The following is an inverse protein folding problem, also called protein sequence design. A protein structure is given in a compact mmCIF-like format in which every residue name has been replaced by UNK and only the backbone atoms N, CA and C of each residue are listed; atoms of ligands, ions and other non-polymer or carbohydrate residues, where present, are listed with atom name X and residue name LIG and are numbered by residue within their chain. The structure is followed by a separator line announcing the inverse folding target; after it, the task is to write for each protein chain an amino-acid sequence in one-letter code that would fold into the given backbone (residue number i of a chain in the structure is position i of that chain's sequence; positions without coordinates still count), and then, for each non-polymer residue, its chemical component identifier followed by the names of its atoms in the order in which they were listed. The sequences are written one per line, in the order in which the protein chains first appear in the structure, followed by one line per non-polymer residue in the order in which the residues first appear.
data_IF_374852493638
#
_entry.id   IF_374852493638
#
_cell.length_a   1.000
_cell.length_b   1.000
_cell.length_c   1.000
_cell.angle_alpha   90.00
_cell.angle_beta   90.00
_cell.angle_gamma   90.00
#
_symmetry.space_group_name_H-M   'P 1'
#
loop_
_entity.id
_entity.type
_entity.pdbx_description
1 polymer ?
#
# COMPACT_ATOMS: atom_id res chain seq x y z
N UNK A 1 1.22 1.60 -4.71
CA UNK A 1 0.18 1.18 -3.61
C UNK A 1 0.82 1.27 -2.91
N UNK A 2 1.01 1.02 -1.22
CA UNK A 2 1.74 1.22 0.00
C UNK A 2 0.70 1.57 1.45
N UNK A 3 -0.45 2.07 1.03
CA UNK A 3 -1.51 2.59 1.99
C UNK A 3 -2.17 1.27 2.70
N UNK A 4 -3.29 1.09 1.22
CA UNK A 4 -3.71 -0.27 1.86
C UNK A 4 -3.47 -0.77 0.22
N UNK A 5 -2.79 -1.46 0.18
CA UNK A 5 -2.39 -2.30 -1.32
C UNK A 5 -3.78 -3.19 -1.69
N UNK A 6 -4.36 -3.01 -2.72
CA UNK A 6 -5.53 -3.58 -3.25
C UNK A 6 -6.44 -3.56 -3.06
N UNK A 7 -6.82 -2.35 -2.13
CA UNK A 7 -8.35 -1.93 -1.60
C UNK A 7 -8.73 -0.79 -2.55
N UNK A 8 -9.90 -1.14 -3.05
CA UNK A 8 -10.52 0.04 -4.37
C UNK A 8 -11.79 -0.44 -4.49
N UNK A 9 -12.43 0.20 -4.56
CA UNK A 9 -14.38 0.94 -5.25
C UNK A 9 -14.13 1.18 -6.28
N UNK A 10 -15.09 0.70 -7.21
CA UNK A 10 -15.80 1.24 -8.00
C UNK A 10 -16.21 3.09 -7.80
N UNK A 11 -15.06 3.83 -8.75
CA UNK A 11 -15.52 5.27 -9.30
C UNK A 11 -15.06 5.96 -10.22
N UNK A 12 -15.74 6.50 -10.39
CA UNK A 12 -15.67 7.20 -12.02
C UNK A 12 -14.22 7.68 -12.00
N UNK A 13 -14.06 8.37 -13.69
CA UNK A 13 -12.60 8.76 -13.70
C UNK A 13 -12.57 9.78 -13.07
N UNK A 14 -11.39 10.32 -12.36
CA UNK A 14 -11.74 11.60 -11.75
C UNK A 14 -10.20 12.60 -12.56
N UNK A 15 -10.23 13.11 -13.46
CA UNK A 15 -9.58 13.84 -14.44
C UNK A 15 -8.75 14.94 -13.38
N UNK A 16 -7.41 15.04 -13.44
CA UNK A 16 -6.91 15.92 -12.98
C UNK A 16 -5.43 17.10 -13.85
N UNK A 17 -5.73 17.73 -13.99
CA UNK A 17 -3.97 18.46 -15.12
C UNK A 17 -3.14 18.90 -13.86
N UNK A 18 -1.85 18.00 -13.78
CA UNK A 18 -0.60 18.65 -12.98
C UNK A 18 0.14 19.38 -14.27
N UNK A 19 0.33 20.81 -13.96
CA UNK A 19 1.13 21.63 -14.47
C UNK A 19 2.43 20.95 -14.67
N UNK A 20 3.15 21.26 -15.85
CA UNK A 20 4.59 20.30 -15.45
C UNK A 20 5.66 21.83 -16.12
N UNK A 21 5.52 22.70 -16.56
CA UNK A 21 5.65 23.81 -16.80
C UNK A 21 5.01 25.41 -17.56
N UNK A 22 5.92 26.19 -17.97
CA UNK A 22 5.32 27.31 -19.03
C UNK A 22 6.86 26.88 -20.55
N UNK A 23 7.00 27.14 -21.50
CA UNK A 23 7.89 27.02 -22.60
C UNK A 23 8.14 28.32 -22.80
N UNK A 24 9.59 28.22 -23.34
CA UNK A 24 10.42 26.72 -23.41
C UNK A 24 10.93 25.93 -21.88
N UNK A 25 10.61 26.41 -21.34
CA UNK A 25 11.29 26.19 -20.14
C UNK A 25 10.71 24.73 -18.99
N UNK A 26 10.52 23.85 -18.91
CA UNK A 26 9.41 23.03 -18.53
C UNK A 26 9.90 22.67 -16.94
N UNK A 27 10.29 23.84 -16.13
CA UNK A 27 11.22 22.99 -14.72
C UNK A 27 10.72 21.75 -13.99
N UNK A 28 9.58 21.71 -14.17
CA UNK A 28 8.96 20.90 -13.15
C UNK A 28 9.10 19.13 -13.74
N UNK A 29 8.79 19.39 -15.44
CA UNK A 29 9.04 18.47 -15.88
C UNK A 29 10.68 17.89 -15.97
N UNK A 30 11.78 18.51 -16.12
CA UNK A 30 12.52 17.88 -15.69
C UNK A 30 13.28 17.62 -14.09
N UNK A 31 12.34 18.19 -13.15
CA UNK A 31 12.66 17.90 -11.98
C UNK A 31 11.94 16.30 -12.34
N UNK A 32 10.61 16.25 -12.80
CA UNK A 32 9.77 14.74 -12.69
C UNK A 32 10.51 13.54 -13.20
N UNK A 33 11.31 13.83 -14.35
CA UNK A 33 12.52 13.26 -15.25
C UNK A 33 13.87 12.68 -14.92
N UNK A 34 14.20 13.35 -13.42
CA UNK A 34 14.93 13.04 -12.52
C UNK A 34 14.24 11.93 -11.53
N UNK A 35 13.70 12.56 -10.86
CA UNK A 35 12.32 11.68 -9.44
C UNK A 35 11.90 10.23 -9.75
N UNK A 36 10.74 10.70 -11.12
CA UNK A 36 9.93 9.43 -11.14
C UNK A 36 10.33 8.44 -12.25
N UNK A 37 11.88 8.31 -12.34
CA UNK A 37 12.35 7.33 -12.93
C UNK A 37 11.86 5.94 -12.45
N UNK A 38 11.80 5.75 -11.44
CA UNK A 38 11.24 3.64 -11.23
C UNK A 38 9.85 3.68 -11.84
N UNK A 39 9.23 4.76 -11.80
CA UNK A 39 7.46 4.62 -12.24
C UNK A 39 7.71 5.53 -13.84
N UNK A 40 8.94 5.33 -14.40
CA UNK A 40 8.83 6.12 -15.94
C UNK A 40 8.04 5.86 -16.71
N UNK A 41 8.07 4.57 -16.80
CA UNK A 41 7.25 3.72 -17.83
C UNK A 41 5.60 4.46 -17.44
N UNK A 42 4.82 4.26 -16.57
CA UNK A 42 4.04 4.70 -16.04
C UNK A 42 3.37 6.17 -16.48
N UNK A 43 4.84 7.19 -16.40
CA UNK A 43 5.02 8.28 -16.58
C UNK A 43 4.77 8.43 -18.34
N UNK A 44 5.20 8.34 -18.56
CA UNK A 44 5.65 8.40 -20.42
C UNK A 44 4.19 7.35 -21.19
N UNK A 45 3.11 6.21 -20.68
CA UNK A 45 2.13 6.82 -21.05
C UNK A 45 0.75 7.24 -20.63
N UNK A 46 1.42 8.47 -20.03
CA UNK A 46 -0.12 9.32 -19.23
C UNK A 46 -0.42 10.51 -20.61
N UNK A 47 -1.15 10.97 -20.52
CA UNK A 47 -1.57 11.76 -21.99
C UNK A 47 -0.63 13.21 -21.16
N UNK A 48 -0.46 13.73 -22.18
CA UNK A 48 0.36 14.90 -22.46
C UNK A 48 -0.66 16.15 -22.95
N UNK A 49 -0.87 17.24 -22.23
CA UNK A 49 -1.95 18.30 -22.78
C UNK A 49 -1.32 19.31 -22.96
N UNK A 50 -0.67 20.17 -24.50
CA UNK A 50 -0.36 20.83 -24.61
C UNK A 50 -1.44 22.37 -24.72
N UNK A 51 -1.37 23.43 -23.52
CA UNK A 51 -2.37 24.48 -24.04
C UNK A 51 -1.19 26.11 -24.68
N UNK A 52 -1.16 26.67 -25.13
CA UNK A 52 -0.83 28.09 -26.03
C UNK A 52 0.52 28.33 -25.03
N UNK A 53 0.84 28.01 -23.92
CA UNK A 53 1.93 28.52 -23.49
C UNK A 53 2.66 27.82 -22.19
N UNK A 54 1.07 26.79 -21.63
CA UNK A 54 1.63 26.09 -20.72
C UNK A 54 1.43 24.16 -21.16
N UNK A 55 2.32 23.54 -20.36
CA UNK A 55 1.99 21.79 -20.72
C UNK A 55 1.65 21.47 -19.24
N UNK A 56 1.11 20.43 -19.76
CA UNK A 56 0.07 19.44 -18.30
C UNK A 56 0.56 17.92 -19.16
N UNK A 57 0.45 17.48 -17.43
CA UNK A 57 -0.04 16.00 -17.46
C UNK A 57 -1.45 15.54 -17.09
N UNK A 58 -2.17 14.80 -17.93
CA UNK A 58 -3.44 14.13 -17.55
C UNK A 58 -3.33 13.16 -16.74
N UNK A 59 -4.08 13.57 -15.31
CA UNK A 59 -3.77 11.73 -14.72
C UNK A 59 -5.46 11.75 -13.90
N UNK A 60 -5.66 10.56 -13.43
CA UNK A 60 -6.77 10.04 -13.60
C UNK A 60 -6.89 10.30 -11.28
N UNK A 61 -7.11 11.04 -10.73
CA UNK A 61 -7.17 10.58 -9.23
C UNK A 61 -7.28 9.73 -8.81
N UNK A 62 -8.78 9.36 -8.92
CA UNK A 62 -9.25 7.74 -8.95
C UNK A 62 -8.73 6.22 -9.06
N UNK A 63 -7.68 6.62 -10.04
CA UNK A 63 -6.43 5.19 -10.30
C UNK A 63 -5.04 5.21 -8.98
N UNK A 64 -4.09 4.83 -9.36
CA UNK A 64 -3.06 4.92 -8.96
C UNK A 64 -1.78 5.88 -9.25
N UNK A 65 -2.68 6.99 -10.69
CA UNK A 65 -1.50 7.90 -10.31
C UNK A 65 -1.40 8.83 -9.38
N UNK A 66 -2.43 8.90 -8.87
CA UNK A 66 -1.91 10.15 -7.30
C UNK A 66 -1.53 9.52 -6.69
N UNK A 67 -1.93 8.42 -5.96
CA UNK A 67 -0.41 7.83 -4.66
C UNK A 67 0.88 7.52 -5.85
N UNK A 68 1.08 7.22 -7.09
CA UNK A 68 2.57 7.63 -7.56
C UNK A 68 2.85 9.27 -7.52
N UNK A 69 2.13 10.24 -7.80
CA UNK A 69 2.80 10.96 -8.05
C UNK A 69 3.27 12.01 -5.88
N UNK A 70 2.04 11.39 -5.45
CA UNK A 70 2.64 11.56 -4.28
C UNK A 70 3.36 10.88 -3.72
N UNK A 71 3.52 9.60 -4.12
CA UNK A 71 4.90 8.55 -3.30
C UNK A 71 6.36 9.11 -3.92
N UNK A 72 6.11 9.17 -5.24
CA UNK A 72 7.65 9.65 -6.21
C UNK A 72 8.14 10.86 -6.50
N UNK A 73 7.03 11.87 -6.06
CA UNK A 73 7.93 13.32 -6.65
C UNK A 73 8.42 13.48 -5.49
N UNK A 74 9.43 14.91 -5.49
CA UNK A 74 10.20 15.21 -4.56
C UNK A 74 9.92 16.71 -4.37
N UNK A 75 8.85 17.08 -4.88
CA UNK A 75 8.67 18.57 -5.34
C UNK A 75 6.87 18.82 -4.37
N UNK A 76 7.03 19.53 -2.64
CA UNK A 76 6.45 19.74 -2.22
C UNK A 76 4.91 20.67 -3.14
N UNK A 77 5.22 21.78 -3.29
CA UNK A 77 4.31 21.84 -4.01
C UNK A 77 3.26 21.43 -4.93
N UNK A 78 3.63 20.64 -5.69
CA UNK A 78 2.87 19.36 -6.63
C UNK A 78 2.13 18.54 -5.53
N UNK A 79 2.39 17.84 -4.13
CA UNK A 79 2.21 17.20 -3.66
C UNK A 79 1.21 17.54 -2.54
N UNK A 80 1.24 18.70 -2.03
CA UNK A 80 0.67 19.64 -1.52
C UNK A 80 -0.79 19.94 -2.62
N UNK A 81 -1.12 20.34 -3.99
CA UNK A 81 -1.67 20.29 -4.79
C UNK A 81 -2.56 19.45 -5.07
N UNK A 82 -2.38 18.82 -5.05
CA UNK A 82 -2.42 16.82 -5.28
C UNK A 82 -3.13 16.64 -4.44
N UNK A 83 -2.83 16.71 -2.93
CA UNK A 83 -3.59 16.60 -2.15
C UNK A 83 -4.79 17.64 -1.73
N UNK A 84 -4.51 18.70 -1.89
CA UNK A 84 -5.77 19.41 -1.24
C UNK A 84 -6.73 19.05 -2.37
N UNK A 85 -6.41 18.74 -3.88
CA UNK A 85 -7.75 18.33 -4.57
C UNK A 85 -8.30 17.13 -4.35
N UNK A 86 -7.38 16.45 -3.52
CA UNK A 86 -7.96 14.55 -3.71
C UNK A 86 -8.70 15.13 -2.16
N UNK A 87 -8.51 15.92 -0.77
CA UNK A 87 -9.45 16.26 -0.18
C UNK A 87 -10.61 16.81 -0.43
N UNK A 88 -10.48 17.96 -1.49
CA UNK A 88 -11.29 19.00 -1.69
C UNK A 88 -12.70 17.82 -2.47
N UNK A 89 -12.38 16.99 -3.39
CA UNK A 89 -13.35 16.14 -4.33
C UNK A 89 -13.78 15.22 -3.19
N UNK A 90 -12.98 14.66 -2.52
CA UNK A 90 -13.40 13.72 -1.59
C UNK A 90 -14.82 14.41 -0.61
N UNK A 91 -14.50 15.27 -0.18
CA UNK A 91 -15.80 16.23 0.68
C UNK A 91 -16.27 16.65 -0.10
N UNK A 92 -16.41 17.02 -1.41
CA UNK A 92 -17.51 17.57 -2.46
C UNK A 92 -17.73 16.12 -2.37
N UNK A 93 -17.54 15.49 -3.08
CA UNK A 93 -18.68 13.80 -3.41
C UNK A 93 -19.17 13.20 -1.74
N UNK A 94 -18.48 13.74 -0.46
CA UNK A 94 -19.09 13.07 0.63
C UNK A 94 -20.96 13.97 0.80
N UNK A 95 -20.98 15.54 0.18
CA UNK A 95 -21.81 16.23 0.51
C UNK A 95 -22.85 16.21 -0.30
N UNK A 96 -22.56 16.01 -1.68
CA UNK A 96 -23.54 15.69 -2.55
C UNK A 96 -23.43 14.36 -3.57
N UNK A 97 -22.89 13.45 -2.81
CA UNK A 97 -23.38 12.25 -3.24
C UNK A 97 -24.06 11.16 -2.10
N UNK A 98 -24.38 10.13 -2.48
CA UNK A 98 -24.84 9.09 -1.52
C UNK A 98 -24.39 9.22 -0.20
N UNK A 99 -24.85 9.24 0.97
CA UNK A 99 -24.81 9.45 2.22
C UNK A 99 -24.18 7.38 2.48
N UNK A 100 -22.38 7.41 2.77
CA UNK A 100 -21.93 6.42 2.79
C UNK A 100 -22.87 5.03 3.77
N UNK A 101 -22.65 3.87 3.50
CA UNK A 101 -23.01 3.14 4.67
C UNK A 101 -22.31 3.06 6.07
N UNK A 102 -23.06 3.27 6.62
CA UNK A 102 -22.41 3.67 8.24
C UNK A 102 -21.92 2.50 9.07
N UNK A 103 -20.98 2.33 9.38
CA UNK A 103 -20.62 0.90 10.44
C UNK A 103 -21.03 1.25 11.56
N UNK A 104 -21.21 -0.30 11.69
CA UNK A 104 -21.61 -0.69 13.46
C UNK A 104 -21.42 0.23 14.61
N UNK A 105 -21.74 0.68 15.50
CA UNK A 105 -21.63 1.75 16.63
C UNK A 105 -20.15 0.77 17.48
N UNK A 106 -20.48 -0.75 17.81
CA UNK A 106 -19.40 -1.26 18.48
C UNK A 106 -18.37 -1.44 17.77
N UNK A 107 -18.11 -1.51 16.48
CA UNK A 107 -17.50 -1.74 15.41
C UNK A 107 -16.69 -0.30 15.76
N UNK A 108 -17.21 0.55 15.09
CA UNK A 108 -16.39 1.92 15.47
C UNK A 108 -15.81 2.22 16.56
N UNK A 109 -16.17 2.20 18.11
CA UNK A 109 -15.85 1.81 19.06
C UNK A 109 -14.80 0.96 19.07
N UNK A 110 -14.53 -0.22 19.02
CA UNK A 110 -13.59 -0.84 19.05
C UNK A 110 -12.05 -0.47 18.24
N UNK A 111 -12.51 0.44 17.13
CA UNK A 111 -11.49 0.59 15.43
C UNK A 111 -10.80 2.30 16.62
N UNK A 112 -11.68 2.68 17.13
CA UNK A 112 -11.02 3.99 17.85
C UNK A 112 -10.53 3.58 19.17
N UNK A 113 -10.86 2.75 20.19
CA UNK A 113 -9.96 1.99 21.21
C UNK A 113 -8.29 1.61 20.48
N UNK A 114 -8.38 0.75 19.44
CA UNK A 114 -7.01 0.61 18.95
C UNK A 114 -5.96 1.76 18.39
N UNK A 115 -7.07 2.75 18.16
CA UNK A 115 -6.38 3.85 17.08
C UNK A 115 -5.60 4.87 18.10
N UNK A 116 -6.28 4.52 19.78
CA UNK A 116 -6.02 5.38 20.51
C UNK A 116 -4.55 4.72 20.96
N UNK A 117 -4.38 3.43 21.12
CA UNK A 117 -3.31 2.35 21.34
C UNK A 117 -2.47 2.46 20.86
N UNK A 118 -2.69 2.69 19.42
CA UNK A 118 -1.24 2.69 18.40
C UNK A 118 -0.60 4.25 18.47
N UNK A 119 -1.09 4.80 19.33
CA UNK A 119 -0.41 6.46 19.05
C UNK A 119 0.65 6.72 19.78
N UNK A 120 0.80 6.11 20.19
CA UNK A 120 3.03 5.90 20.70
C UNK A 120 3.92 5.47 19.49
N UNK A 121 3.19 4.83 19.17
CA UNK A 121 3.63 4.05 17.78
C UNK A 121 3.72 5.11 16.59
N UNK A 122 2.47 5.95 16.39
CA UNK A 122 2.39 6.67 15.02
C UNK A 122 2.95 8.02 15.30
N UNK A 123 3.58 8.54 16.52
CA UNK A 123 4.34 9.66 17.11
C UNK A 123 5.87 9.27 16.36
N UNK A 124 6.30 7.97 16.92
CA UNK A 124 7.50 7.53 16.47
C UNK A 124 7.71 7.27 15.18
N UNK A 125 7.17 6.76 14.39
CA UNK A 125 6.96 6.78 12.62
C UNK A 125 6.61 8.12 12.15
N UNK A 126 5.96 8.89 12.94
CA UNK A 126 6.17 10.23 12.17
C UNK A 126 7.45 11.42 12.71
N UNK A 127 7.86 11.18 13.74
CA UNK A 127 9.80 11.45 14.20
C UNK A 127 10.13 10.60 13.09
N UNK A 128 10.31 9.15 12.46
CA UNK A 128 11.32 8.96 11.66
C UNK A 128 11.06 9.81 10.29
N UNK A 129 9.83 9.95 9.91
CA UNK A 129 9.47 10.73 8.72
C UNK A 129 10.24 12.09 8.52
N UNK A 130 10.20 12.54 9.83
CA UNK A 130 10.65 14.27 10.12
C UNK A 130 12.01 14.42 9.84
N UNK A 131 12.91 12.93 10.26
CA UNK A 131 14.36 12.61 10.82
C UNK A 131 14.60 12.68 8.77
N UNK A 132 13.71 11.49 8.10
CA UNK A 132 13.91 11.65 6.53
C UNK A 132 14.01 12.80 5.86
N UNK A 133 12.93 13.94 6.06
CA UNK A 133 12.78 14.70 5.37
C UNK A 133 14.05 15.60 5.47
N UNK A 134 14.63 16.04 6.78
CA UNK A 134 15.86 16.76 7.10
C UNK A 134 17.19 16.23 6.32
N UNK A 135 16.96 14.86 6.05
CA UNK A 135 17.88 14.18 5.39
C UNK A 135 18.26 13.87 3.72
N UNK A 136 17.25 14.39 3.40
CA UNK A 136 17.17 14.93 1.79
C UNK A 136 17.16 15.89 1.02
N UNK A 137 18.57 15.67 1.56
CA UNK A 137 19.91 16.50 0.57
C UNK A 137 20.98 15.88 -0.33
N UNK A 138 21.13 14.73 0.26
CA UNK A 138 21.49 13.89 -0.30
C UNK A 138 21.41 13.48 -1.97
N UNK A 139 23.06 13.32 -2.66
CA UNK A 139 22.34 12.64 -3.93
C UNK A 139 21.83 11.44 -4.09
N UNK A 140 20.53 11.37 -5.53
CA UNK A 140 19.11 11.09 -6.03
C UNK A 140 18.08 10.92 -4.96
N UNK A 141 18.61 11.74 -3.97
CA UNK A 141 17.07 12.17 -3.43
C UNK A 141 16.95 13.03 -2.50
N UNK A 142 16.97 14.19 -3.45
CA UNK A 142 17.29 16.02 -3.23
C UNK A 142 15.71 16.50 -3.29
N UNK A 143 14.48 16.48 -2.09
CA UNK A 143 13.99 17.77 -1.80
C UNK A 143 14.42 19.13 -1.85
N UNK A 144 13.33 19.59 -2.50
CA UNK A 144 13.51 21.25 -2.63
C UNK A 144 13.97 21.74 -1.75
N UNK A 145 13.16 21.78 -0.32
CA UNK A 145 13.28 22.47 0.77
C UNK A 145 13.26 21.54 2.07
N UNK A 146 13.99 21.01 2.37
CA UNK A 146 14.51 19.70 3.15
C UNK A 146 14.62 20.30 4.93
N UNK A 147 14.52 21.94 4.85
CA UNK A 147 14.37 22.11 6.11
C UNK A 147 13.32 22.75 6.72
N UNK A 148 11.96 22.88 5.41
CA UNK A 148 10.79 22.95 5.97
C UNK A 148 10.03 21.52 6.80
N UNK A 149 9.09 22.33 8.03
CA UNK A 149 8.55 21.42 9.09
C UNK A 149 7.80 20.16 7.93
N UNK A 150 8.15 18.55 8.46
CA UNK A 150 7.41 17.85 7.68
C UNK A 150 5.62 17.86 7.76
N UNK A 151 5.03 17.60 6.89
CA UNK A 151 3.18 18.11 6.66
C UNK A 151 2.88 16.60 5.61
N UNK A 152 1.52 16.76 6.50
CA UNK A 152 0.94 15.63 5.71
C UNK A 152 1.06 15.00 4.40
N UNK A 153 0.76 16.40 3.46
CA UNK A 153 1.80 16.04 1.80
C UNK A 153 2.55 15.27 1.70
N UNK A 154 3.57 15.29 2.47
CA UNK A 154 5.03 14.77 2.29
C UNK A 154 5.36 13.05 3.03
N UNK A 155 4.25 12.55 3.59
CA UNK A 155 4.31 11.57 4.17
C UNK A 155 4.51 10.34 3.44
N UNK A 156 3.70 10.10 2.22
CA UNK A 156 4.67 8.99 1.37
C UNK A 156 5.60 9.16 0.83
N UNK A 157 5.77 10.00 0.33
CA UNK A 157 7.21 10.44 -0.34
C UNK A 157 8.19 9.75 0.86
N UNK A 158 8.41 10.33 2.04
CA UNK A 158 9.46 10.27 3.03
C UNK A 158 9.24 8.54 3.49
N UNK A 159 7.91 7.96 3.26
CA UNK A 159 8.00 6.38 4.21
C UNK A 159 8.45 5.69 2.94
N UNK A 160 8.68 6.06 1.80
CA UNK A 160 9.37 5.21 0.84
C UNK A 160 10.72 6.00 1.14
N UNK A 161 11.26 6.74 1.11
CA UNK A 161 12.68 7.17 1.69
C UNK A 161 13.28 6.27 2.74
N UNK A 162 12.61 5.84 4.10
CA UNK A 162 12.78 5.42 5.03
C UNK A 162 12.73 4.18 5.07
N UNK A 163 11.84 3.60 4.03
CA UNK A 163 11.50 2.08 3.39
C UNK A 163 12.79 1.70 2.39
N UNK A 164 13.57 2.96 1.85
CA UNK A 164 14.66 2.37 1.14
C UNK A 164 16.21 2.11 2.00
N UNK A 165 15.96 2.92 2.87
CA UNK A 165 16.68 2.98 3.85
C UNK A 165 17.34 1.89 4.99
N UNK A 166 15.91 1.22 5.40
CA UNK A 166 15.90 0.44 6.19
C UNK A 166 15.90 -1.17 5.45
N UNK A 167 15.55 -0.47 4.53
CA UNK A 167 16.01 -2.34 3.42
C UNK A 167 17.01 -2.61 3.31
N UNK A 168 18.47 -1.79 3.03
CA UNK A 168 19.47 -1.49 2.98
C UNK A 168 20.24 -2.15 1.07
N UNK A 169 19.05 -2.31 0.23
CA UNK A 169 19.38 -2.29 -1.20
C UNK A 169 18.82 -1.87 -2.00
N UNK A 170 19.74 -0.81 -2.86
CA UNK A 170 19.54 0.28 -3.77
C UNK A 170 18.87 -0.41 -4.78
N UNK A 171 17.55 0.48 -5.45
CA UNK A 171 16.58 0.30 -6.33
C UNK A 171 15.92 -1.08 -6.49
N UNK A 172 15.89 -2.02 -4.86
CA UNK A 172 14.97 -2.81 -4.62
C UNK A 172 13.46 -3.18 -5.49
N UNK A 173 13.19 -2.07 -5.47
CA UNK A 173 12.15 -1.89 -6.08
C UNK A 173 11.61 -2.62 -7.62
N UNK A 174 12.78 -1.72 -8.44
CA UNK A 174 12.68 -1.87 -9.85
C UNK A 174 14.54 -3.03 -9.71
N UNK A 175 14.54 -3.56 -8.97
CA UNK A 175 15.60 -4.68 -9.31
C UNK A 175 14.45 -5.95 -8.95
N UNK A 176 13.71 -6.35 -8.25
CA UNK A 176 12.47 -6.92 -8.00
C UNK A 176 11.31 -6.65 -8.96
N UNK A 177 11.16 -6.04 -9.66
CA UNK A 177 10.25 -6.07 -10.64
C UNK A 177 10.73 -6.58 -11.74
N UNK A 178 11.65 -6.68 -12.12
CA UNK A 178 12.65 -7.36 -13.18
C UNK A 178 12.03 -8.87 -13.03
N UNK A 179 12.32 -9.80 -11.65
CA UNK A 179 11.83 -10.99 -11.62
C UNK A 179 10.02 -11.21 -11.22
N UNK A 180 9.67 -9.98 -11.59
CA UNK A 180 8.19 -10.48 -11.31
C UNK A 180 7.01 -10.01 -12.98
N UNK A 181 7.59 -10.65 -13.72
CA UNK A 181 6.30 -10.72 -15.01
C UNK A 181 4.72 -11.02 -14.53
N UNK A 182 4.33 -9.95 -14.76
CA UNK A 182 2.39 -10.38 -14.91
C UNK A 182 1.87 -11.59 -15.18
N UNK A 183 2.28 -12.00 -16.04
CA UNK A 183 1.73 -13.53 -16.50
C UNK A 183 1.86 -14.59 -15.52
N UNK A 184 3.35 -14.58 -15.02
CA UNK A 184 3.93 -15.33 -14.18
C UNK A 184 2.90 -15.23 -12.33
N UNK A 185 2.86 -13.95 -12.35
CA UNK A 185 2.21 -13.41 -10.94
C UNK A 185 0.84 -14.22 -10.98
N UNK A 186 0.03 -13.99 -11.93
CA UNK A 186 -1.33 -14.34 -12.34
C UNK A 186 -1.24 -15.68 -12.07
N UNK A 187 -0.62 -16.40 -13.37
CA UNK A 187 -0.62 -18.27 -12.82
C UNK A 187 -0.62 -18.84 -11.49
N UNK A 188 0.37 -17.53 -10.76
CA UNK A 188 0.99 -18.34 -9.35
C UNK A 188 -0.20 -18.17 -8.12
N UNK A 189 -1.01 -16.77 -8.23
CA UNK A 189 -2.39 -16.98 -7.76
C UNK A 189 -2.99 -17.22 -7.87
N UNK A 190 -3.31 -17.94 -9.30
CA UNK A 190 -4.41 -19.24 -9.73
C UNK A 190 -4.10 -20.23 -8.85
N UNK A 191 -2.66 -20.87 -8.59
CA UNK A 191 -2.65 -21.88 -8.28
C UNK A 191 -2.49 -21.98 -6.76
N UNK A 192 -2.40 -20.86 -5.78
CA UNK A 192 -2.27 -20.48 -4.61
C UNK A 192 -4.10 -20.97 -4.34
N UNK A 193 -4.79 -20.07 -5.30
CA UNK A 193 -6.56 -20.48 -5.13
C UNK A 193 -6.44 -21.63 -5.18
N UNK A 194 -6.58 -22.39 -6.29
CA UNK A 194 -6.71 -24.19 -6.00
C UNK A 194 -6.52 -24.54 -5.23
N UNK A 195 -5.53 -24.42 -4.58
CA UNK A 195 -5.08 -24.75 -3.22
C UNK A 195 -5.98 -24.56 -1.97
N UNK A 196 -6.09 -22.67 -1.78
CA UNK A 196 -6.70 -22.25 -0.73
C UNK A 196 -8.27 -22.13 -0.96
N UNK A 197 -9.07 -22.68 -2.26
CA UNK A 197 -10.12 -22.46 -2.15
C UNK A 197 -10.68 -23.75 -3.10
N UNK A 198 -10.10 -24.38 -4.30
CA UNK A 198 -10.75 -25.13 -4.67
C UNK A 198 -12.15 -25.07 -5.50
N UNK A 199 -13.26 -25.76 -5.29
CA UNK A 199 -14.48 -25.39 -6.09
C UNK A 199 -15.00 -23.85 -5.09
N UNK A 200 -14.42 -23.47 -3.81
CA UNK A 200 -15.34 -22.22 -3.34
C UNK A 200 -14.58 -20.85 -4.46
N UNK A 201 -13.66 -21.42 -5.21
CA UNK A 201 -13.38 -19.99 -6.29
C UNK A 201 -14.28 -19.95 -7.35
N UNK A 202 -14.52 -18.68 -7.60
CA UNK A 202 -14.64 -18.37 -9.06
C UNK A 202 -13.83 -18.59 -10.50
N UNK A 203 -14.12 -19.16 -11.23
CA UNK A 203 -13.18 -19.30 -12.10
C UNK A 203 -12.55 -18.38 -12.83
N UNK A 204 -12.61 -16.86 -12.89
CA UNK A 204 -12.16 -15.95 -13.53
C UNK A 204 -12.70 -14.78 -12.77
N UNK A 205 -11.50 -13.77 -12.83
CA UNK A 205 -12.25 -12.34 -12.42
C UNK A 205 -13.27 -11.99 -13.72
N UNK A 206 -14.35 -11.09 -13.10
CA UNK A 206 -15.30 -10.20 -14.14
C UNK A 206 -14.26 -9.33 -15.11
N UNK A 207 -15.03 -9.01 -16.07
CA UNK A 207 -14.67 -7.95 -16.83
C UNK A 207 -14.40 -6.68 -16.43
N UNK A 208 -15.07 -6.03 -15.68
CA UNK A 208 -15.56 -4.93 -14.68
C UNK A 208 -14.26 -4.82 -13.64
N UNK A 209 -13.76 -5.93 -12.63
CA UNK A 209 -12.96 -5.87 -11.71
C UNK A 209 -11.53 -5.88 -12.67
N UNK A 210 -11.28 -6.90 -14.12
CA UNK A 210 -10.09 -6.75 -14.75
C UNK A 210 -10.14 -4.98 -15.25
N UNK A 211 -10.64 -4.79 -15.40
CA UNK A 211 -10.58 -2.73 -16.03
C UNK A 211 -10.18 -1.97 -14.23
N UNK A 212 -11.04 -2.32 -13.45
CA UNK A 212 -10.56 -1.89 -12.11
C UNK A 212 -9.25 -2.19 -11.50
N UNK A 213 -8.69 -3.32 -12.03
CA UNK A 213 -7.67 -3.60 -11.30
C UNK A 213 -6.52 -3.02 -12.75
N UNK A 214 -6.83 -2.70 -13.75
CA UNK A 214 -5.89 -2.46 -14.43
C UNK A 214 -5.52 -0.92 -14.13
N UNK A 215 -6.30 -0.27 -13.68
CA UNK A 215 -6.82 1.17 -13.20
C UNK A 215 -5.71 1.42 -11.98
N UNK A 216 -5.52 0.12 -11.06
CA UNK A 216 -5.62 0.23 -9.83
C UNK A 216 -3.47 -0.19 -9.90
N UNK A 217 -2.66 -0.65 -10.89
CA UNK A 217 -1.74 -0.99 -11.55
C UNK A 217 -1.27 -0.41 -12.48
N UNK A 218 0.37 -0.09 -11.94
CA UNK A 218 1.19 1.15 -12.78
C UNK A 218 1.21 -0.02 -14.31
N UNK A 219 0.92 0.55 -15.74
CA UNK A 219 1.47 -0.38 -16.70
C UNK A 219 2.86 0.37 -16.96
N UNK A 220 3.54 -0.83 -17.63
CA UNK A 220 4.37 -0.97 -17.94
C UNK A 220 4.61 -0.71 -19.36
N UNK A 221 6.38 -0.79 -19.89
CA UNK A 221 6.40 -0.32 -21.39
C UNK A 221 5.57 -1.53 -22.27
N UNK A 222 4.79 -0.80 -23.53
CA UNK A 222 4.10 -1.95 -24.30
C UNK A 222 5.15 -2.32 -25.72
N UNK A 223 6.05 -2.07 -25.32
CA UNK A 223 7.15 -2.25 -26.29
C UNK A 223 7.11 -3.71 -27.22
N UNK A 224 7.07 -3.52 -28.45
CA UNK A 224 7.60 -5.38 -28.75
C UNK A 224 9.01 -5.63 -28.17
N UNK A 225 8.63 -7.08 -27.59
CA UNK A 225 9.76 -7.77 -27.10
C UNK A 225 9.87 -7.14 -25.42
N UNK A 226 9.06 -5.98 -25.59
CA UNK A 226 9.11 -6.16 -23.47
C UNK A 226 7.53 -7.25 -22.63
N UNK A 227 8.11 -7.45 -21.88
CA UNK A 227 7.10 -8.22 -21.00
C UNK A 227 6.44 -7.12 -19.98
N UNK A 228 5.24 -7.14 -19.23
CA UNK A 228 4.75 -6.28 -18.64
C UNK A 228 4.83 -7.16 -17.21
N UNK A 229 5.37 -6.28 -16.49
CA UNK A 229 6.14 -6.39 -14.93
C UNK A 229 5.66 -5.80 -14.01
N UNK A 230 5.48 -6.17 -12.75
CA UNK A 230 4.89 -5.71 -11.69
C UNK A 230 6.24 -5.21 -10.47
N UNK A 231 5.98 -4.07 -9.43
CA UNK A 231 6.46 -4.03 -8.72
C UNK A 231 6.16 -4.60 -7.03
N UNK A 232 6.70 -4.75 -6.56
CA UNK A 232 6.32 -5.67 -5.26
C UNK A 232 5.32 -5.23 -4.80
N UNK A 233 4.74 -4.34 -4.82
CA UNK A 233 3.48 -3.47 -3.78
C UNK A 233 2.38 -3.65 -5.13
N UNK A 234 2.74 -3.78 -6.12
CA UNK A 234 1.64 -3.82 -7.53
C UNK A 234 1.33 -5.79 -7.64
N UNK A 235 2.48 -6.38 -7.19
CA UNK A 235 1.68 -7.68 -7.08
C UNK A 235 0.99 -7.94 -5.55
N UNK A 236 1.55 -7.51 -4.37
CA UNK A 236 0.42 -7.76 -3.23
C UNK A 236 -1.00 -6.79 -3.55
N UNK A 237 -0.76 -6.07 -4.13
CA UNK A 237 -1.80 -4.91 -4.67
C UNK A 237 -2.94 -6.42 -5.83
N UNK A 238 -2.13 -6.78 -6.59
CA UNK A 238 -2.78 -7.54 -7.50
C UNK A 238 -3.83 -9.05 -6.82
N UNK A 239 -2.96 -9.60 -5.49
CA UNK A 239 -3.03 -10.95 -4.44
C UNK A 239 -4.30 -10.07 -3.76
N UNK A 240 -4.21 -9.79 -3.12
CA UNK A 240 -5.27 -8.88 -2.31
C UNK A 240 -6.83 -8.36 -3.05
N UNK A 241 -6.34 -7.87 -4.17
CA UNK A 241 -7.51 -7.33 -4.42
C UNK A 241 -8.45 -8.59 -5.31
N UNK A 242 -7.26 -9.80 -6.14
CA UNK A 242 -7.70 -11.26 -6.74
C UNK A 242 -8.77 -11.62 -5.61
N UNK A 243 -7.46 -11.93 -3.95
CA UNK A 243 -7.99 -12.82 -3.07
C UNK A 243 -9.66 -12.42 -2.66
N UNK A 244 -9.98 -11.43 -2.57
CA UNK A 244 -11.00 -10.21 -2.33
C UNK A 244 -12.39 -10.87 -3.26
N UNK A 245 -12.02 -10.85 -4.92
CA UNK A 245 -12.97 -11.04 -5.48
C UNK A 245 -13.33 -12.36 -6.39
N UNK A 246 -12.43 -13.46 -5.96
CA UNK A 246 -12.02 -14.30 -6.37
C UNK A 246 -13.35 -15.81 -6.05
N UNK A 247 -12.91 -15.26 -4.57
CA UNK A 247 -14.17 -16.48 -3.79
C UNK A 247 -15.54 -16.11 -3.68
N UNK A 248 -16.35 -17.40 -3.73
CA UNK A 248 -17.82 -17.02 -3.86
C UNK A 248 -18.79 -16.86 -2.61
N UNK A 249 -18.19 -15.80 -1.74
CA UNK A 249 -18.97 -15.25 -0.92
C UNK A 249 -19.25 -14.24 -1.72
N UNK A 250 -21.01 -13.86 -0.83
CA UNK A 250 -21.76 -12.80 -0.96
C UNK A 250 -21.24 -11.90 -1.38
N UNK A 251 -21.96 -11.01 -1.90
CA UNK A 251 -21.49 -9.28 -2.07
C UNK A 251 -22.15 -8.69 -0.51
N UNK A 252 -23.30 -9.46 0.39
CA UNK A 252 -23.11 -8.92 1.71
C UNK A 252 -22.32 -9.46 2.30
N UNK A 253 -21.57 -10.00 2.21
CA UNK A 253 -20.66 -10.59 3.27
C UNK A 253 -19.11 -10.31 3.00
N UNK A 254 -18.68 -8.96 2.87
CA UNK A 254 -17.80 -8.20 2.64
C UNK A 254 -16.50 -8.17 3.87
N UNK A 255 -17.10 -8.55 5.02
CA UNK A 255 -15.75 -9.08 5.81
C UNK A 255 -15.23 -10.38 5.51
N UNK A 256 -16.00 -11.25 5.34
CA UNK A 256 -14.65 -12.54 4.62
C UNK A 256 -14.38 -12.09 3.77
N UNK A 257 -15.16 -11.51 2.29
CA UNK A 257 -14.23 -11.35 1.33
C UNK A 257 -13.11 -10.51 1.53
N UNK A 258 -13.06 -9.38 2.40
CA UNK A 258 -11.82 -8.90 3.39
C UNK A 258 -10.60 -9.66 3.82
N UNK A 259 -10.95 -10.57 4.75
CA UNK A 259 -10.50 -11.76 5.23
C UNK A 259 -9.49 -12.29 4.21
N UNK A 260 -10.08 -12.67 2.82
CA UNK A 260 -9.60 -13.32 2.09
C UNK A 260 -8.51 -12.15 1.36
N UNK A 261 -8.74 -11.19 1.00
CA UNK A 261 -8.28 -10.20 0.82
C UNK A 261 -6.81 -10.45 1.31
N UNK A 262 -7.11 -10.32 2.81
CA UNK A 262 -5.94 -9.86 3.41
C UNK A 262 -4.68 -10.92 3.56
N UNK A 263 -5.42 -12.35 3.45
CA UNK A 263 -4.89 -13.67 3.75
C UNK A 263 -3.48 -13.85 2.37
N UNK A 264 -4.47 -12.93 1.05
CA UNK A 264 -3.76 -13.21 -0.06
C UNK A 264 -2.30 -11.83 -0.10
N UNK A 265 -2.94 -10.85 0.76
CA UNK A 265 -1.92 -9.66 0.73
C UNK A 265 -0.50 -10.46 1.53
N UNK A 266 -0.93 -11.22 2.39
CA UNK A 266 0.24 -11.80 3.64
C UNK A 266 1.00 -12.86 2.78
N UNK A 267 0.34 -13.92 2.08
CA UNK A 267 1.17 -14.76 0.70
C UNK A 267 2.35 -13.52 -0.06
N UNK A 268 1.86 -12.93 -0.25
CA UNK A 268 2.21 -11.94 -1.48
C UNK A 268 3.49 -10.94 -0.59
N UNK A 269 3.24 -10.46 0.56
CA UNK A 269 4.40 -10.03 1.52
C UNK A 269 5.13 -11.32 2.16
N UNK A 270 5.17 -12.36 1.68
CA UNK A 270 6.05 -13.42 2.61
C UNK A 270 7.07 -13.34 1.74
N UNK A 271 8.30 -13.45 2.18
CA UNK A 271 10.15 -13.32 1.11
C UNK A 271 10.02 -14.55 0.83
N UNK A 272 10.07 -15.81 1.17
CA UNK A 272 10.15 -17.04 0.79
C UNK A 272 9.11 -17.33 -0.47
N UNK A 273 7.49 -16.88 -0.15
CA UNK A 273 6.74 -16.94 -1.80
C UNK A 273 6.89 -16.14 -2.29
N UNK A 274 7.06 -14.79 -2.45
CA UNK A 274 7.42 -13.97 -3.25
C UNK A 274 9.01 -14.29 -4.06
N UNK A 275 9.71 -14.57 -3.34
CA UNK A 275 11.06 -15.58 -3.82
C UNK A 275 10.44 -16.92 -5.23
N UNK A 276 9.77 -17.67 -4.66
CA UNK A 276 9.48 -18.95 -5.03
C UNK A 276 8.34 -18.48 -6.14
N UNK A 277 7.53 -17.43 -6.53
CA UNK A 277 6.79 -16.83 -7.23
C UNK A 277 7.41 -16.46 -8.38
N UNK A 278 8.39 -15.98 -7.84
CA UNK A 278 9.48 -14.88 -9.49
C UNK A 278 10.54 -15.63 -10.11
N UNK A 279 10.51 -15.36 -11.18
CA UNK A 279 11.42 -15.51 -12.33
C UNK A 279 11.82 -14.28 -13.35
N UNK A 280 13.04 -14.13 -13.52
CA UNK A 280 13.84 -13.48 -14.39
C UNK A 280 12.96 -13.09 -15.89
N UNK A 281 12.56 -12.07 -16.20
CA UNK A 281 11.36 -12.01 -17.19
C UNK A 281 11.82 -12.43 -18.48
N UNK A 282 13.27 -12.31 -18.68
CA UNK A 282 13.98 -12.94 -20.14
C UNK A 282 13.96 -14.91 -20.43
N UNK A 283 14.21 -15.58 -19.47
CA UNK A 283 13.76 -16.23 -18.86
C UNK A 283 12.30 -16.76 -18.79
N UNK A 284 11.44 -16.39 -18.52
CA UNK A 284 9.71 -16.58 -18.72
C UNK A 284 9.40 -16.17 -19.95
N UNK A 285 9.73 -15.23 -20.80
CA UNK A 285 9.74 -14.94 -22.37
C UNK A 285 10.32 -16.40 -23.06
N UNK A 286 11.27 -17.19 -22.78
CA UNK A 286 12.06 -17.60 -23.87
C UNK A 286 13.10 -17.23 -24.37
N UNK A 287 13.59 -15.99 -24.07
CA UNK A 287 14.14 -15.37 -24.93
C UNK A 287 15.58 -15.61 -23.79
N UNK A 288 16.02 -15.88 -23.18
CA UNK A 288 17.31 -16.38 -22.65
C UNK A 288 17.36 -17.68 -21.67
N UNK A 289 17.36 -18.64 -22.20
CA UNK A 289 17.12 -20.41 -21.47
C UNK A 289 18.63 -20.19 -20.83
N UNK A 290 19.51 -19.57 -20.76
CA UNK A 290 20.85 -19.73 -20.20
C UNK A 290 21.47 -18.75 -19.20
N UNK A 291 20.85 -17.78 -18.73
CA UNK A 291 20.06 -16.69 -17.77
C UNK A 291 20.56 -17.63 -16.22
N UNK A 292 21.96 -17.30 -15.86
CA UNK A 292 22.29 -17.55 -14.58
C UNK A 292 21.51 -17.35 -13.29
N UNK A 293 20.69 -15.90 -13.48
CA UNK A 293 19.50 -15.59 -12.28
C UNK A 293 18.14 -15.78 -12.98
N UNK A 294 17.53 -16.68 -12.80
CA UNK A 294 16.95 -17.60 -12.48
C UNK A 294 15.80 -16.98 -11.83
N UNK A 295 16.09 -17.19 -10.24
CA UNK A 295 15.03 -16.71 -9.23
C UNK A 295 15.77 -15.66 -8.70
N UNK A 296 14.72 -14.58 -8.33
CA UNK A 296 15.01 -13.44 -6.85
C UNK A 296 15.94 -13.86 -5.87
N UNK A 297 16.70 -13.03 -5.90
CA UNK A 297 18.35 -13.00 -4.28
C UNK A 297 17.13 -13.22 -3.47
N UNK A 298 17.17 -13.89 -2.56
CA UNK A 298 16.77 -13.94 -1.05
C UNK A 298 16.83 -12.59 -0.26
N UNK A 299 17.98 -11.97 -0.22
CA UNK A 299 18.21 -10.46 0.18
C UNK A 299 17.24 -9.50 -0.61
N UNK A 300 17.41 -9.65 -1.63
CA UNK A 300 16.05 -8.72 -2.46
C UNK A 300 14.59 -9.52 -2.03
N UNK A 301 14.21 -10.03 -2.01
CA UNK A 301 13.00 -10.80 -1.79
C UNK A 301 12.92 -9.95 0.03
N UNK A 302 13.72 -10.15 0.84
CA UNK A 302 13.38 -9.95 2.13
C UNK A 302 13.25 -8.33 2.16
N UNK A 303 14.12 -7.87 1.97
CA UNK A 303 14.53 -5.83 1.46
C UNK A 303 12.79 -5.37 0.86
N UNK A 304 12.52 -6.16 0.37
CA UNK A 304 11.38 -5.04 -0.62
C UNK A 304 10.14 -6.20 0.17
N UNK A 305 10.40 -7.23 0.58
CA UNK A 305 9.03 -7.64 1.95
C UNK A 305 9.01 -6.76 3.05
N UNK A 306 10.33 -6.56 3.96
CA UNK A 306 10.30 -5.66 4.86
C UNK A 306 9.87 -4.22 4.28
N UNK A 307 9.94 -3.30 3.22
CA UNK A 307 9.33 -2.10 3.09
C UNK A 307 7.95 -2.37 3.10
N UNK A 308 7.41 -3.40 2.98
CA UNK A 308 5.57 -3.22 2.51
C UNK A 308 5.26 -3.17 4.09
N UNK A 309 6.35 -3.94 5.18
CA UNK A 309 5.69 -3.97 6.54
C UNK A 309 6.00 -2.51 7.66
N UNK A 310 6.54 -2.32 7.10
CA UNK A 310 6.69 -0.61 7.58
C UNK A 310 5.76 0.21 7.82
N UNK A 311 5.87 1.23 8.62
CA UNK A 311 4.86 2.21 9.12
C UNK A 311 3.08 1.43 8.93
N UNK A 312 2.95 0.28 10.21
CA UNK A 312 1.82 -0.09 10.82
C UNK A 312 0.64 0.93 11.35
N UNK A 313 1.45 2.45 11.61
CA UNK A 313 0.24 2.64 12.69
C UNK A 313 0.35 3.76 11.80
N UNK A 314 0.80 4.85 11.06
CA UNK A 314 0.34 5.63 9.52
C UNK A 314 -0.63 4.71 8.86
N UNK A 315 -0.63 3.58 8.28
CA UNK A 315 -1.82 2.76 7.45
C UNK A 315 -2.58 2.41 8.01
N UNK A 316 -2.55 2.15 9.70
CA UNK A 316 -3.47 1.68 10.72
C UNK A 316 -4.63 3.27 10.30
N UNK A 317 -4.09 4.13 10.70
CA UNK A 317 -4.79 5.82 11.30
C UNK A 317 -5.11 6.13 9.67
N UNK A 318 -4.74 5.95 8.57
CA UNK A 318 -4.93 6.30 7.02
C UNK A 318 -6.61 5.39 7.05
N UNK A 319 -6.43 4.02 6.84
CA UNK A 319 -7.61 3.78 6.87
C UNK A 319 -9.07 3.82 7.82
N UNK A 320 -8.46 4.25 9.20
CA UNK A 320 -9.44 4.07 10.02
C UNK A 320 -10.05 5.82 10.05
N UNK A 321 -9.25 6.81 9.11
CA UNK A 321 -10.29 8.16 8.97
C UNK A 321 -11.30 7.73 7.81
N UNK A 322 -10.82 6.62 6.74
CA UNK A 322 -12.18 6.38 6.23
C UNK A 322 -13.43 5.75 6.42
N UNK A 323 -13.31 4.85 7.66
CA UNK A 323 -14.02 4.27 8.50
C UNK A 323 -15.44 4.86 8.95
N UNK A 324 -15.39 6.31 9.20
CA UNK A 324 -16.23 7.48 9.94
C UNK A 324 -16.32 8.35 8.72
N UNK A 325 -16.93 8.50 8.27
CA UNK A 325 -17.29 10.14 7.18
C UNK A 325 -17.18 11.25 8.19
N UNK A 326 -17.87 11.25 9.18
CA UNK A 326 -17.71 12.25 10.49
C UNK A 326 -16.12 12.96 11.30
N UNK A 327 -15.05 11.50 11.22
CA UNK A 327 -14.35 11.85 11.28
C UNK A 327 -13.23 12.51 9.85
N UNK A 328 -14.12 12.12 8.87
CA UNK A 328 -13.49 12.76 7.56
C UNK A 328 -13.58 14.01 7.56
N UNK A 329 -14.67 14.50 7.78
CA UNK A 329 -14.49 16.03 7.93
C UNK A 329 -14.43 16.40 8.44
N UNK A 330 -14.04 16.36 9.65
CA UNK A 330 -13.58 16.82 11.07
C UNK A 330 -12.11 16.82 10.73
N UNK A 331 -11.22 15.91 10.35
CA UNK A 331 -9.74 15.43 10.75
C UNK A 331 -8.61 15.56 9.47
N UNK A 332 -9.88 15.17 8.19
CA UNK A 332 -8.73 15.07 6.87
C UNK A 332 -7.75 16.39 6.30
N UNK A 333 -8.13 17.97 7.29
CA UNK A 333 -7.28 18.58 6.98
C UNK A 333 -5.91 18.51 8.02
N UNK A 334 -6.31 18.41 9.00
CA UNK A 334 -5.33 18.55 10.49
C UNK A 334 -4.55 17.40 10.85
N UNK A 335 -5.01 15.95 10.87
CA UNK A 335 -4.51 14.95 11.15
C UNK A 335 -3.75 13.69 10.22
N UNK A 336 -3.27 12.35 10.51
CA UNK A 336 -2.92 11.72 9.29
C UNK A 336 -3.54 11.23 8.82
N UNK A 337 -3.74 11.25 7.29
CA UNK A 337 -4.46 10.91 6.51
C UNK A 337 -4.10 11.04 4.83
N UNK A 338 -4.28 9.95 4.16
CA UNK A 338 -3.38 9.93 3.07
C UNK A 338 -4.61 9.74 2.22
N UNK A 339 -5.06 10.80 1.38
CA UNK A 339 -6.66 11.19 0.82
C UNK A 339 -6.47 10.39 -0.99
N UNK A 340 -6.36 8.38 -0.84
CA UNK A 340 -6.70 8.11 -1.94
C UNK A 340 -7.98 7.61 -2.09
N UNK A 341 -8.54 8.45 -3.02
CA UNK A 341 -9.96 8.66 -4.20
C UNK A 341 -10.52 7.14 -3.87
N UNK A 342 -9.45 6.05 -4.32
CA UNK A 342 -10.01 4.61 -4.45
C UNK A 342 -10.53 3.98 -3.21
N UNK A 343 -10.38 4.67 -2.03
CA UNK A 343 -11.00 4.12 -1.02
C UNK A 343 -12.51 5.11 -0.49
N UNK A 344 -12.52 5.91 -1.33
CA UNK A 344 -13.55 6.86 -1.07
C UNK A 344 -15.06 5.65 -1.52
N UNK A 345 -15.12 5.09 -2.49
CA UNK A 345 -15.80 4.69 -2.62
C UNK A 345 -16.58 3.38 -1.60
N UNK A 346 -15.58 2.74 -0.53
CA UNK A 346 -15.51 1.89 0.67
C UNK A 346 -15.50 2.44 1.74
N UNK A 347 -15.68 3.67 1.91
CA UNK A 347 -16.41 4.53 3.10
C UNK A 347 -17.02 4.27 4.07
N UNK A 348 -16.73 3.82 5.38
CA UNK A 348 -18.10 3.44 6.78
C UNK A 348 -17.45 2.10 6.53
N UNK A 349 -18.61 1.49 6.47
CA UNK A 349 -18.72 -0.25 7.13
C UNK A 349 -17.60 -0.92 6.19
N UNK A 350 -17.53 -0.58 4.86
CA UNK A 350 -16.33 -1.31 4.05
C UNK A 350 -15.24 -1.22 4.50
N UNK A 351 -14.53 -0.06 5.02
CA UNK A 351 -13.64 0.43 5.58
C UNK A 351 -13.25 0.00 6.93
N UNK A 352 -14.26 0.02 8.08
CA UNK A 352 -14.21 -0.73 8.86
C UNK A 352 -13.64 -2.30 9.39
N UNK A 353 -14.52 -2.76 8.44
CA UNK A 353 -14.52 -4.30 8.35
C UNK A 353 -13.58 -4.79 7.43
N UNK A 354 -12.62 -4.22 6.61
CA UNK A 354 -11.61 -4.42 5.88
C UNK A 354 -9.97 -4.15 6.96
N UNK A 355 -10.45 -3.36 7.93
CA UNK A 355 -9.70 -2.38 9.39
C UNK A 355 -9.43 -3.69 9.71
N UNK A 356 -10.98 -4.31 10.53
CA UNK A 356 -10.65 -5.30 11.17
C UNK A 356 -10.42 -6.60 10.66
N UNK A 357 -10.60 -6.84 9.55
CA UNK A 357 -10.17 -8.13 8.66
C UNK A 357 -8.23 -8.14 8.66
N UNK A 358 -7.88 -7.09 8.20
CA UNK A 358 -6.62 -7.03 8.61
C UNK A 358 -5.11 -6.74 9.68
N UNK A 359 -6.08 -6.77 10.68
CA UNK A 359 -5.82 -6.57 12.41
C UNK A 359 -5.99 -8.15 12.58
N UNK A 360 -6.77 -8.94 12.20
CA UNK A 360 -6.98 -10.39 12.47
C UNK A 360 -6.22 -11.07 11.98
N UNK A 361 -5.83 -10.93 10.33
CA UNK A 361 -4.84 -11.79 9.63
C UNK A 361 -3.55 -11.82 9.80
N UNK A 362 -3.18 -9.59 10.37
CA UNK A 362 -2.22 -9.52 10.54
C UNK A 362 -1.74 -10.37 12.20
N UNK A 363 -2.52 -10.16 12.63
CA UNK A 363 -2.94 -11.36 14.16
C UNK A 363 -2.03 -12.71 14.20
N UNK A 364 -2.99 -13.21 13.27
CA UNK A 364 -3.16 -14.92 12.57
C UNK A 364 -1.89 -14.97 12.16
N UNK A 365 -1.21 -14.20 11.55
CA UNK A 365 -0.27 -14.53 10.50
C UNK A 365 1.23 -14.64 11.55
N UNK A 366 1.24 -13.55 12.29
CA UNK A 366 2.51 -13.04 13.07
C UNK A 366 2.75 -14.38 14.24
N UNK A 367 1.48 -15.27 14.87
CA UNK A 367 1.10 -16.51 15.49
C UNK A 367 1.72 -17.32 15.14
N UNK A 368 1.56 -18.01 13.17
CA UNK A 368 1.72 -19.00 12.86
C UNK A 368 3.39 -19.41 13.08
N UNK A 369 3.75 -20.21 13.49
CA UNK A 369 5.17 -20.89 13.16
C UNK A 369 6.25 -20.99 12.14
N UNK A 370 6.04 -20.06 11.10
CA UNK A 370 6.59 -19.90 10.09
C UNK A 370 7.96 -19.77 10.20
N UNK A 371 8.77 -21.04 9.65
CA UNK A 371 10.35 -20.39 9.27
C UNK A 371 10.62 -19.21 7.82
N UNK A 372 11.17 -18.52 7.89
CA UNK A 372 11.76 -17.76 7.00
C UNK A 372 12.60 -18.55 5.65
N UNK A 373 12.14 -19.63 5.63
CA UNK A 373 12.64 -20.81 4.71
C UNK A 373 11.15 -21.82 4.27
N UNK A 374 10.03 -21.41 4.94
CA UNK A 374 9.37 -22.77 4.87
C UNK A 374 8.16 -22.60 3.85
N UNK A 375 7.99 -23.90 3.57
CA UNK A 375 6.52 -23.89 2.06
C UNK A 375 5.38 -23.21 2.74
N UNK A 376 4.85 -22.20 2.36
CA UNK A 376 3.67 -22.17 2.79
C UNK A 376 2.55 -22.35 2.03
N UNK A 377 3.21 -23.19 0.82
CA UNK A 377 1.84 -24.02 0.12
C UNK A 377 1.78 -25.48 1.35
N UNK A 378 2.48 -25.90 1.88
CA UNK A 378 2.02 -26.90 2.55
C UNK A 378 0.42 -27.23 3.30
N UNK A 379 0.11 -28.30 3.00
CA UNK A 379 -1.61 -28.73 3.43
C UNK A 379 -1.42 -28.28 4.81
N UNK A 380 -0.57 -28.24 5.71
CA UNK A 380 -1.14 -27.84 6.67
C UNK A 380 -1.66 -26.35 7.12
N UNK A 381 -0.33 -25.44 6.77
CA UNK A 381 -0.40 -24.19 6.72
C UNK A 381 -2.21 -23.71 6.20
N UNK A 382 -2.07 -24.40 5.00
CA UNK A 382 -3.68 -24.13 3.98
C UNK A 382 -4.95 -24.40 4.55
N UNK A 383 -4.35 -25.61 5.70
CA UNK A 383 -5.86 -25.75 5.76
C UNK A 383 -5.96 -25.03 7.42
N UNK A 384 -4.92 -24.64 8.55
CA UNK A 384 -4.99 -23.52 9.63
C UNK A 384 -5.46 -22.21 8.74
N UNK A 385 -5.37 -21.42 7.35
CA UNK A 385 -5.68 -20.49 7.16
C UNK A 385 -6.75 -21.05 6.87
N UNK A 386 -7.50 -21.62 5.98
CA UNK A 386 -9.00 -22.09 5.99
C UNK A 386 -9.68 -22.16 7.00
N UNK A 387 -9.44 -22.91 7.83
CA UNK A 387 -10.38 -22.80 9.15
C UNK A 387 -10.11 -21.36 9.74
N UNK A 388 -9.12 -20.28 9.94
CA UNK A 388 -9.18 -19.27 10.52
C UNK A 388 -10.19 -18.19 9.22
N UNK A 389 -10.06 -18.48 8.43
CA UNK A 389 -11.65 -16.98 7.57
C UNK A 389 -12.56 -17.85 7.94
N UNK A 390 -13.21 -19.52 7.65
CA UNK A 390 -13.96 -19.68 7.96
C UNK A 390 -14.67 -19.50 9.89
N UNK A 391 -13.94 -20.01 10.55
CA UNK A 391 -14.59 -19.96 12.31
C UNK A 391 -14.42 -18.34 12.14
N UNK A 392 -13.74 -17.27 11.60
CA UNK A 392 -13.71 -15.77 12.23
C UNK A 392 -14.75 -15.58 11.43
N UNK A 393 -15.14 -15.47 9.86
CA UNK A 393 -16.43 -15.19 9.30
C UNK A 393 -17.70 -15.86 9.82
N UNK A 394 -17.79 -16.72 10.66
CA UNK A 394 -18.66 -17.51 11.15
C UNK A 394 -19.20 -16.95 12.44
N UNK A 395 -17.96 -16.56 13.46
CA UNK A 395 -18.71 -15.88 14.56
C UNK A 395 -18.61 -14.06 14.35
N UNK A 396 -18.43 -13.89 13.44
CA UNK A 396 -19.03 -12.65 12.37
C UNK A 396 -20.07 -12.69 12.54
N UNK A 397 -20.69 -13.56 11.37
CA UNK A 397 -22.24 -13.72 10.94
C UNK A 397 -22.97 -13.70 12.69
N UNK A 398 -22.42 -15.05 13.28
CA UNK A 398 -23.34 -15.06 14.68
C UNK A 398 -23.23 -13.81 16.05
N UNK A 399 -22.01 -13.33 16.04
CA UNK A 399 -21.65 -12.63 17.21
C UNK A 399 -20.76 -11.47 16.81
N UNK A 400 -21.00 -10.63 16.18
CA UNK A 400 -19.67 -9.19 15.99
C UNK A 400 -18.73 -8.87 17.63
N UNK A 401 -19.38 -9.27 19.08
CA UNK A 401 -18.71 -8.56 20.04
C UNK A 401 -17.72 -9.74 20.05
N UNK A 402 -17.55 -11.16 19.83
CA UNK A 402 -16.67 -12.22 20.30
C UNK A 402 -15.19 -11.51 18.95
N UNK A 403 -15.71 -10.66 17.91
CA UNK A 403 -14.98 -10.39 16.55
C UNK A 403 -14.44 -9.71 17.23
N UNK A 404 -14.98 -8.33 17.80
CA UNK A 404 -14.40 -7.04 18.21
C UNK A 404 -13.42 -7.56 19.31
N UNK A 405 -13.27 -8.09 20.14
CA UNK A 405 -12.65 -8.53 21.19
C UNK A 405 -11.12 -9.25 20.75
N UNK A 406 -11.40 -9.77 19.61
CA UNK A 406 -9.92 -10.69 18.91
C UNK A 406 -9.59 -9.54 17.81
N UNK A 407 -9.76 -8.59 17.63
CA UNK A 407 -9.30 -7.39 17.01
C UNK A 407 -8.69 -6.66 17.72
N UNK A 408 -9.55 -6.10 19.18
CA UNK A 408 -8.48 -5.45 20.34
C UNK A 408 -7.05 -6.31 20.70
N UNK A 409 -7.53 -7.15 21.25
CA UNK A 409 -6.49 -8.31 21.64
C UNK A 409 -5.35 -8.53 20.01
N UNK A 410 -5.75 -8.55 18.99
CA UNK A 410 -5.18 -8.79 17.82
C UNK A 410 -4.63 -7.56 16.98
N UNK A 411 -4.36 -6.10 18.06
CA UNK A 411 -4.34 -4.90 17.27
C UNK A 411 -2.83 -4.92 18.11
N UNK A 412 -2.63 -5.03 18.82
CA UNK A 412 -1.01 -4.99 19.75
C UNK A 412 -0.22 -6.07 18.39
N UNK A 413 -0.51 -6.81 18.17
CA UNK A 413 0.30 -8.01 17.32
C UNK A 413 0.57 -7.03 15.84
N UNK A 414 -0.82 -6.82 15.56
CA UNK A 414 -0.72 -6.46 14.06
C UNK A 414 0.07 -4.73 13.71
N UNK A 415 -0.16 -3.86 14.74
CA UNK A 415 0.69 -2.48 14.92
C UNK A 415 1.41 -2.43 16.76
N UNK A 416 2.98 -3.46 16.48
CA UNK A 416 3.78 -3.77 18.33
C UNK A 416 3.89 -2.58 18.35
N UNK A 417 3.57 -2.33 19.85
CA UNK A 417 4.27 -1.36 20.68
C UNK A 417 6.09 -1.00 20.77
N UNK A 418 6.33 -0.06 21.05
CA UNK A 418 8.34 0.54 21.18
C UNK A 418 8.41 -0.66 21.11
N UNK A 419 9.66 -1.24 21.16
CA UNK A 419 10.56 -1.59 21.67
C UNK A 419 11.74 -0.98 22.53
N UNK A 420 12.77 -1.43 23.40
CA UNK A 420 13.00 -0.62 24.01
C UNK A 420 14.26 0.15 23.37
N UNK A 421 14.84 -0.02 22.29
CA UNK A 421 15.83 0.27 21.52
C UNK A 421 14.49 1.88 20.70
N UNK A 422 13.64 1.92 20.43
CA UNK A 422 13.31 2.61 20.02
C UNK A 422 12.13 3.54 20.93
N UNK A 423 12.19 3.38 22.25
CA UNK A 423 12.01 4.45 23.15
C UNK A 423 13.00 4.91 23.26
N UNK A 424 14.63 4.19 23.27
CA UNK A 424 15.66 5.53 23.59
C UNK A 424 16.05 6.11 23.04
N UNK A 425 15.04 5.90 21.72
CA UNK A 425 15.67 6.73 20.52
C UNK A 425 14.80 8.02 20.36
N UNK A 426 13.74 7.78 21.08
CA UNK A 426 12.47 8.81 21.28
C UNK A 426 12.77 9.76 22.42
N UNK A 427 13.70 8.99 23.87
CA UNK A 427 13.70 9.97 24.49
C UNK A 427 15.46 9.88 24.75
N UNK A 428 16.27 10.67 24.30
CA UNK A 428 17.72 10.51 24.54
C UNK A 428 17.89 11.33 25.71
N UNK A 429 19.05 10.29 26.25
CA UNK A 429 19.00 10.92 27.99
C UNK A 429 20.18 12.18 27.41
N UNK A 430 19.80 12.70 28.75
CA UNK A 430 20.84 13.89 28.51
C UNK A 430 22.41 14.22 27.98
N UNK A 431 22.55 12.92 28.67
CA UNK A 431 24.00 12.29 28.23
C UNK A 431 24.43 12.22 26.59
N UNK A 432 23.39 12.23 26.14
CA UNK A 432 23.95 11.62 24.39
C UNK A 432 23.90 13.29 24.16
N UNK A 433 22.49 13.94 24.58
CA UNK A 433 22.36 15.39 23.78
C UNK A 433 23.64 16.24 24.00
N UNK A 434 24.25 16.03 25.29
CA UNK A 434 25.94 16.90 25.41
C UNK A 434 26.89 16.26 24.47
N UNK A 435 26.84 14.51 24.08
CA UNK A 435 27.73 13.87 23.07
C UNK A 435 27.58 14.58 21.95
N UNK A 436 26.36 14.51 21.00
CA UNK A 436 26.34 15.29 20.07
C UNK A 436 26.41 16.34 19.98
N UNK A 437 25.87 17.52 20.59
CA UNK A 437 26.46 18.99 20.85
C UNK A 437 27.76 19.22 20.77
N UNK A 438 28.98 17.99 21.32
CA UNK A 438 29.97 18.02 21.17
C UNK A 438 31.07 17.91 20.00
N UNK A 439 30.24 17.25 19.16
CA UNK A 439 30.37 16.23 18.03
C UNK A 439 29.93 17.19 16.75
N UNK A 440 28.98 17.87 16.73
CA UNK A 440 28.28 18.94 15.31
C UNK A 440 29.57 20.01 15.90
#
# INVERSE_FOLDING_TARGET
MTICPGLCGELALTPFRVFLGTLPTLALEERFLRQLQPVYAWYASRKRVKEQANEFIEIDLASCDLELLLRYSHVYYVRRQLFDEAIDKQLTLLDTGKAPKMTDPAMLQCLHACNTDIGERLDYEVGMLQASKKAASVPNRRELDPSLPLEIYDYTCMMRLVEEDVCGVEDAEMKARAYLPRGMVEAKVKHLTEKLLGSDAKGALEKKEIKLLNRMVAPDYVKVGCVEKLRPCDVTTYFRFYGERINKASTESYFKRALWGHVYRKFATASSFLRGISMYWARYSGLDTSAHATIMPQELAVAVCKQQTLFPAIKFRSQYMYASPDLARQLWRRDVVIPLMRLFPLMGAPAAEDLAASVLVDAFWARLPISEEENLLNDSLVRSVRQFVDETSSMYEASTELVLKRVEEGCGLAVPRLSAEEVQRMNPTKDEKVAEEAAA
#
